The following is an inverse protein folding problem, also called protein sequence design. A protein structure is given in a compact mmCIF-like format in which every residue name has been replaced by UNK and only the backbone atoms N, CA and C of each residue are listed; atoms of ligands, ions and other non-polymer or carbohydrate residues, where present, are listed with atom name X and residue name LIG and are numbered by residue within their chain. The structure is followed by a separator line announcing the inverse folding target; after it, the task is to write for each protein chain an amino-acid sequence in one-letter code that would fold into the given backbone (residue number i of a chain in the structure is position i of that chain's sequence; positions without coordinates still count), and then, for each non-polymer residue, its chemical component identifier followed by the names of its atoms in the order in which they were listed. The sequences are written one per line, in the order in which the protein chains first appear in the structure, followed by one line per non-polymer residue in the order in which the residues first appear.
data_IF_488702069815
#
_entry.id   IF_488702069815
#
_cell.length_a   1.000
_cell.length_b   1.000
_cell.length_c   1.000
_cell.angle_alpha   90.00
_cell.angle_beta   90.00
_cell.angle_gamma   90.00
#
_symmetry.space_group_name_H-M   'P 1'
#
loop_
_entity.id
_entity.type
_entity.pdbx_description
1 polymer ?
#
# COMPACT_ATOMS: atom_id res chain seq x y z
N UNK A 1 -9.93 -14.21 -4.43
CA UNK A 1 -8.33 -13.47 -4.80
C UNK A 1 -7.48 -14.31 -5.48
N UNK A 2 -7.06 -13.27 -7.17
CA UNK A 2 -6.59 -14.14 -7.94
C UNK A 2 -5.46 -13.90 -8.03
N UNK A 3 -4.50 -15.59 -8.35
CA UNK A 3 -3.49 -15.96 -8.40
C UNK A 3 -3.91 -16.38 -10.00
N UNK A 4 -2.68 -15.97 -10.50
CA UNK A 4 -2.33 -16.30 -12.31
C UNK A 4 -2.34 -17.65 -11.92
N UNK A 5 -2.81 -18.93 -12.47
CA UNK A 5 -2.96 -19.91 -12.67
C UNK A 5 -1.60 -20.43 -12.99
N UNK A 6 -0.62 -21.68 -13.37
CA UNK A 6 0.68 -21.66 -13.96
C UNK A 6 0.40 -21.75 -16.02
N UNK A 7 -0.94 -22.20 -15.49
CA UNK A 7 -0.93 -22.22 -17.83
C UNK A 7 -1.66 -20.84 -17.79
N UNK A 8 -2.14 -19.80 -17.07
CA UNK A 8 -2.27 -18.46 -18.00
C UNK A 8 -0.60 -18.07 -17.47
N UNK A 9 -0.06 -18.10 -16.45
CA UNK A 9 1.10 -17.18 -16.71
C UNK A 9 2.40 -17.55 -17.81
N UNK A 10 2.14 -19.04 -18.18
CA UNK A 10 2.90 -19.58 -19.15
C UNK A 10 2.20 -18.86 -20.35
N UNK A 11 0.99 -19.17 -20.65
CA UNK A 11 0.31 -18.26 -21.84
C UNK A 11 0.48 -16.76 -22.05
N UNK A 12 0.39 -15.66 -20.70
CA UNK A 12 0.90 -14.73 -20.88
C UNK A 12 2.40 -14.50 -20.82
N UNK A 13 3.50 -15.25 -20.40
CA UNK A 13 4.58 -14.90 -21.02
C UNK A 13 5.06 -15.87 -22.65
N UNK A 14 4.85 -16.52 -23.01
CA UNK A 14 4.22 -16.89 -24.38
C UNK A 14 4.15 -15.51 -25.48
N UNK A 15 2.62 -15.03 -25.06
CA UNK A 15 1.97 -13.69 -25.60
C UNK A 15 3.06 -12.96 -25.47
N UNK A 16 3.65 -12.39 -24.70
CA UNK A 16 4.60 -11.44 -24.44
C UNK A 16 5.95 -10.87 -24.85
N UNK A 17 5.99 -12.53 -25.41
CA UNK A 17 7.89 -13.22 -25.55
C UNK A 17 7.36 -12.86 -27.17
N UNK A 18 6.18 -13.32 -27.69
CA UNK A 18 6.12 -13.20 -29.53
C UNK A 18 6.01 -11.81 -29.79
N UNK A 19 4.94 -11.00 -28.39
CA UNK A 19 4.59 -9.43 -29.33
C UNK A 19 5.99 -8.72 -28.73
N UNK A 20 6.87 -8.73 -27.96
CA UNK A 20 7.88 -8.37 -27.64
C UNK A 20 8.91 -8.74 -28.85
N UNK A 21 9.01 -9.55 -29.36
CA UNK A 21 9.98 -10.37 -30.04
C UNK A 21 9.35 -9.38 -31.53
N UNK A 22 8.61 -9.58 -32.00
CA UNK A 22 7.84 -9.05 -33.14
C UNK A 22 8.33 -7.04 -33.15
N UNK A 23 7.61 -6.61 -31.83
CA UNK A 23 7.87 -5.46 -31.85
C UNK A 23 9.64 -4.85 -31.54
N UNK A 24 10.41 -5.43 -31.21
CA UNK A 24 11.79 -5.44 -31.20
C UNK A 24 12.44 -5.73 -32.77
N UNK A 25 11.97 -6.45 -33.32
CA UNK A 25 12.63 -7.26 -34.38
C UNK A 25 12.39 -5.97 -35.84
N UNK A 26 11.19 -5.00 -35.53
CA UNK A 26 10.81 -3.98 -36.28
C UNK A 26 11.13 -3.03 -35.91
N UNK A 27 11.66 -2.30 -34.84
CA UNK A 27 12.67 -1.68 -34.35
C UNK A 27 14.48 -1.93 -34.30
N UNK A 28 15.03 -3.19 -34.26
CA UNK A 28 16.61 -3.59 -35.01
C UNK A 28 16.73 -3.50 -36.18
N UNK A 29 15.88 -3.84 -37.30
CA UNK A 29 15.87 -4.38 -38.37
C UNK A 29 16.10 -2.73 -38.94
N UNK A 30 15.59 -1.43 -38.31
CA UNK A 30 16.53 -0.25 -38.61
C UNK A 30 17.95 0.10 -38.78
N UNK A 31 18.63 -0.42 -37.93
CA UNK A 31 19.85 -0.31 -37.32
C UNK A 31 20.59 -1.46 -37.68
N UNK A 32 20.15 -2.85 -37.49
CA UNK A 32 21.03 -4.48 -37.41
C UNK A 32 20.35 -4.85 -39.03
N UNK A 33 21.65 -5.27 -39.52
CA UNK A 33 21.25 -6.37 -40.36
C UNK A 33 20.87 -7.44 -39.94
N UNK A 34 19.62 -8.17 -41.40
CA UNK A 34 18.21 -9.20 -40.75
C UNK A 34 18.50 -10.25 -39.86
N UNK A 35 19.89 -10.77 -40.50
CA UNK A 35 19.56 -11.98 -39.34
C UNK A 35 20.16 -11.81 -37.29
N UNK A 36 20.91 -10.46 -37.83
CA UNK A 36 21.22 -9.94 -36.52
C UNK A 36 20.20 -9.38 -35.42
N UNK A 37 19.19 -9.00 -36.59
CA UNK A 37 18.07 -8.14 -35.99
C UNK A 37 16.95 -9.10 -35.36
N UNK A 38 16.81 -10.47 -36.34
CA UNK A 38 15.85 -11.18 -35.68
C UNK A 38 16.62 -12.09 -34.94
N UNK A 39 17.90 -12.24 -34.76
CA UNK A 39 18.32 -13.29 -33.26
C UNK A 39 18.64 -12.33 -32.31
N UNK A 40 19.07 -10.89 -32.60
CA UNK A 40 18.72 -9.86 -31.36
C UNK A 40 17.42 -9.93 -31.19
N UNK A 41 16.57 -9.45 -31.40
CA UNK A 41 15.15 -9.59 -30.70
C UNK A 41 14.53 -10.82 -30.16
N UNK A 42 14.80 -12.00 -30.93
CA UNK A 42 14.65 -13.19 -30.03
C UNK A 42 14.97 -13.65 -28.69
N UNK A 43 16.11 -13.22 -28.87
CA UNK A 43 16.90 -13.01 -27.66
C UNK A 43 16.44 -12.13 -26.68
N UNK A 44 16.56 -10.92 -26.66
CA UNK A 44 15.86 -10.13 -25.74
C UNK A 44 14.18 -10.44 -25.53
N UNK A 45 13.73 -11.04 -26.47
CA UNK A 45 12.57 -11.13 -26.03
C UNK A 45 12.35 -12.04 -25.09
N UNK A 46 13.06 -13.38 -25.40
CA UNK A 46 12.91 -14.13 -23.79
C UNK A 46 13.68 -13.58 -22.86
N UNK A 47 14.91 -13.18 -22.99
CA UNK A 47 15.28 -12.54 -21.05
C UNK A 47 14.65 -11.56 -20.62
N UNK A 48 13.53 -10.60 -21.51
CA UNK A 48 12.45 -10.00 -21.00
C UNK A 48 11.27 -10.15 -20.88
N UNK A 49 10.86 -10.85 -21.72
CA UNK A 49 9.30 -11.60 -20.73
C UNK A 49 9.73 -12.52 -20.16
N UNK A 50 10.49 -13.49 -19.43
CA UNK A 50 10.49 -14.05 -18.31
C UNK A 50 10.48 -13.55 -17.01
N UNK A 51 11.04 -12.54 -16.60
CA UNK A 51 10.96 -11.48 -15.65
C UNK A 51 9.75 -10.22 -15.77
N UNK A 52 9.25 -10.31 -16.81
CA UNK A 52 7.87 -8.71 -16.66
C UNK A 52 6.58 -10.30 -16.45
N UNK A 53 6.78 -11.70 -16.74
CA UNK A 53 6.16 -12.53 -16.03
C UNK A 53 6.10 -12.80 -14.87
N UNK A 54 7.25 -12.90 -14.08
CA UNK A 54 7.49 -13.35 -12.85
C UNK A 54 6.74 -11.69 -12.16
N UNK A 55 7.25 -10.72 -12.56
CA UNK A 55 6.66 -9.30 -11.97
C UNK A 55 5.13 -9.39 -11.90
N UNK A 56 4.64 -9.63 -12.99
CA UNK A 56 3.12 -9.75 -13.27
C UNK A 56 2.27 -10.54 -12.01
N UNK A 57 2.95 -11.87 -12.27
CA UNK A 57 2.19 -12.77 -10.86
C UNK A 57 2.70 -12.58 -9.60
N UNK A 58 3.63 -11.75 -9.32
CA UNK A 58 4.43 -11.03 -8.01
C UNK A 58 3.23 -9.87 -7.17
N UNK A 59 3.36 -9.10 -8.65
CA UNK A 59 2.10 -8.05 -8.12
C UNK A 59 0.46 -8.81 -8.10
N UNK A 60 0.41 -9.71 -8.98
CA UNK A 60 -0.32 -10.78 -9.11
C UNK A 60 -1.73 -10.16 -10.32
N UNK A 61 -0.95 -9.08 -11.49
CA UNK A 61 -2.06 -8.39 -12.53
C UNK A 61 -2.98 -9.14 -12.97
N UNK A 62 -4.22 -8.81 -13.47
CA UNK A 62 -5.48 -9.36 -14.20
C UNK A 62 -4.81 -9.42 -15.59
N UNK A 63 -4.74 -11.26 -15.75
CA UNK A 63 -4.30 -11.70 -17.28
C UNK A 63 -4.86 -10.81 -18.54
N UNK A 64 -6.22 -10.49 -18.57
CA UNK A 64 -6.50 -9.16 -19.31
C UNK A 64 -5.67 -8.04 -19.69
N UNK A 65 -5.34 -7.79 -18.86
CA UNK A 65 -4.90 -6.43 -18.65
C UNK A 65 -3.16 -6.58 -19.18
N UNK A 66 -2.52 -8.12 -19.12
CA UNK A 66 -0.96 -8.17 -19.95
C UNK A 66 -1.92 -8.90 -21.32
N UNK A 67 -2.85 -9.17 -21.73
CA UNK A 67 -2.87 -9.39 -23.08
C UNK A 67 -3.54 -8.11 -23.83
N UNK A 68 -4.01 -6.85 -23.13
CA UNK A 68 -4.04 -5.98 -23.40
C UNK A 68 -2.70 -5.29 -23.99
N UNK A 69 -1.95 -5.44 -22.67
CA UNK A 69 -0.78 -4.99 -23.44
C UNK A 69 0.02 -5.16 -24.47
N UNK A 70 0.02 -6.59 -24.67
CA UNK A 70 0.93 -7.58 -25.56
C UNK A 70 0.13 -6.87 -27.11
N UNK A 71 -1.12 -6.85 -27.28
CA UNK A 71 -1.68 -6.18 -28.02
C UNK A 71 -1.22 -4.95 -28.51
N UNK A 72 -1.33 -4.05 -27.63
CA UNK A 72 -1.01 -2.90 -27.91
C UNK A 72 0.50 -3.04 -28.44
N UNK A 73 1.43 -3.99 -28.07
CA UNK A 73 2.48 -3.51 -28.17
C UNK A 73 2.66 -4.17 -29.54
N UNK A 74 2.21 -5.52 -29.90
CA UNK A 74 2.20 -5.72 -31.01
C UNK A 74 1.45 -5.42 -32.05
N UNK A 75 0.63 -4.30 -32.08
CA UNK A 75 0.57 -3.12 -32.68
C UNK A 75 1.33 -2.35 -32.83
N UNK A 76 1.89 -1.90 -31.64
CA UNK A 76 3.17 -0.67 -32.16
C UNK A 76 3.97 -1.19 -32.60
N UNK A 77 4.45 -2.31 -32.76
CA UNK A 77 5.39 -3.40 -33.82
C UNK A 77 5.83 -2.80 -34.88
N UNK A 78 3.93 -3.35 -35.24
CA UNK A 78 2.99 -3.21 -36.80
C UNK A 78 3.45 -1.76 -37.42
N UNK A 79 3.18 -0.79 -36.44
CA UNK A 79 3.38 0.53 -36.66
C UNK A 79 4.87 0.88 -37.41
N UNK A 80 5.93 0.62 -36.32
CA UNK A 80 7.27 0.73 -36.78
C UNK A 80 7.67 0.43 -38.11
N UNK A 81 7.04 -1.08 -38.42
CA UNK A 81 7.28 -1.55 -39.46
C UNK A 81 7.04 -0.80 -40.82
N UNK A 82 5.99 -0.06 -40.86
CA UNK A 82 5.37 0.67 -41.92
C UNK A 82 5.76 2.10 -41.68
N UNK A 83 6.16 2.53 -40.67
CA UNK A 83 6.54 4.45 -40.16
C UNK A 83 7.85 4.33 -39.99
N UNK A 84 8.78 3.40 -39.95
CA UNK A 84 10.28 3.20 -39.20
C UNK A 84 10.73 4.77 -38.35
N UNK A 85 10.19 4.78 -37.29
CA UNK A 85 10.65 5.66 -36.70
C UNK A 85 12.04 5.52 -36.05
N UNK A 86 12.82 6.44 -35.96
CA UNK A 86 13.95 6.00 -35.16
C UNK A 86 13.64 5.28 -33.95
N UNK A 87 14.28 4.34 -33.44
CA UNK A 87 14.69 3.52 -32.21
C UNK A 87 14.56 4.15 -31.22
N UNK A 88 15.38 5.05 -31.23
CA UNK A 88 15.26 5.95 -29.88
C UNK A 88 13.90 6.48 -28.61
N UNK A 89 12.85 6.48 -30.24
CA UNK A 89 11.42 6.89 -29.92
C UNK A 89 10.60 5.57 -29.48
N UNK A 90 10.82 4.77 -30.56
CA UNK A 90 10.08 2.93 -30.22
C UNK A 90 10.17 2.26 -29.11
N UNK A 91 11.99 2.11 -28.64
CA UNK A 91 11.85 1.02 -27.51
C UNK A 91 11.15 2.27 -26.04
N UNK A 92 11.09 3.25 -25.74
CA UNK A 92 10.92 3.25 -24.78
C UNK A 92 9.04 3.17 -24.85
N UNK A 93 8.35 3.51 -25.97
CA UNK A 93 7.47 2.75 -26.13
C UNK A 93 6.86 1.55 -25.85
N UNK A 94 7.51 0.37 -26.11
CA UNK A 94 7.98 -0.61 -26.04
C UNK A 94 7.91 -1.05 -24.18
N UNK A 95 8.41 -0.34 -23.87
CA UNK A 95 9.10 -0.47 -22.26
C UNK A 95 7.64 -0.39 -21.52
N UNK A 96 7.28 0.72 -22.00
CA UNK A 96 6.00 1.62 -21.29
C UNK A 96 4.84 0.80 -21.00
N UNK A 97 4.89 0.17 -22.67
CA UNK A 97 3.59 -0.91 -22.50
C UNK A 97 3.77 -2.55 -21.93
N UNK A 98 4.78 -2.34 -21.51
CA UNK A 98 5.02 -3.64 -20.82
C UNK A 98 4.90 -3.41 -19.00
N UNK A 99 5.22 -2.50 -18.80
CA UNK A 99 5.15 -1.49 -17.89
C UNK A 99 3.86 -1.02 -17.16
N UNK A 100 2.85 -0.85 -17.91
CA UNK A 100 1.78 -0.04 -18.45
C UNK A 100 0.71 -0.86 -16.89
N UNK A 101 0.33 -2.37 -17.46
CA UNK A 101 -0.17 -3.25 -16.43
C UNK A 101 0.04 -2.88 -14.59
N UNK A 102 1.45 -3.19 -14.42
CA UNK A 102 1.98 -3.06 -13.83
C UNK A 102 1.83 -1.73 -12.61
N UNK A 103 1.98 -0.77 -13.14
CA UNK A 103 1.79 0.58 -12.70
C UNK A 103 0.43 0.80 -12.63
N UNK A 104 -0.85 0.14 -13.18
CA UNK A 104 -2.30 0.56 -13.92
C UNK A 104 -2.65 -0.26 -12.22
N UNK A 105 -2.12 -1.05 -11.63
CA UNK A 105 -2.07 -2.16 -10.76
C UNK A 105 -2.04 -1.42 -9.28
N UNK A 106 -0.81 -0.66 -9.31
CA UNK A 106 0.07 -0.17 -8.13
C UNK A 106 -1.14 1.36 -7.88
N UNK A 107 -1.30 2.15 -8.80
CA UNK A 107 -1.84 3.18 -9.11
C UNK A 107 -3.83 2.68 -8.80
N UNK A 108 -3.86 1.61 -8.88
CA UNK A 108 -5.25 1.07 -8.47
C UNK A 108 -4.98 0.24 -6.76
N UNK A 109 -4.20 0.39 -6.46
CA UNK A 109 -4.14 -0.47 -5.07
C UNK A 109 -3.97 1.42 -4.28
N UNK A 110 -3.08 1.92 -4.50
CA UNK A 110 -2.77 3.53 -4.04
C UNK A 110 -4.25 3.81 -3.74
N UNK A 111 -5.38 3.82 -5.11
CA UNK A 111 -6.55 4.34 -4.94
C UNK A 111 -7.09 3.91 -3.83
N UNK A 112 -7.40 2.62 -3.96
CA UNK A 112 -8.04 2.06 -2.69
C UNK A 112 -7.50 1.65 -1.47
N UNK A 113 -6.32 2.38 -1.07
CA UNK A 113 -5.94 2.34 0.28
C UNK A 113 -6.24 3.51 0.64
N UNK A 114 -5.99 4.81 -0.34
CA UNK A 114 -6.53 6.21 -0.05
C UNK A 114 -8.03 6.07 0.52
N UNK A 115 -8.87 5.52 -0.60
CA UNK A 115 -10.18 5.46 -0.34
C UNK A 115 -10.66 4.77 1.76
N UNK A 116 -9.85 4.14 1.72
CA UNK A 116 -10.22 3.07 3.14
C UNK A 116 -9.41 4.37 4.12
N UNK A 117 -8.43 5.07 3.94
CA UNK A 117 -7.79 6.21 4.52
C UNK A 117 -8.83 6.85 6.12
N UNK A 118 -9.38 7.61 5.41
CA UNK A 118 -10.75 8.17 5.81
C UNK A 118 -11.75 7.48 6.82
N UNK A 119 -11.66 6.06 5.99
CA UNK A 119 -12.60 5.37 7.41
C UNK A 119 -11.51 4.86 8.29
N UNK A 120 -10.19 4.53 8.52
CA UNK A 120 -9.07 4.51 9.49
C UNK A 120 -9.10 5.59 10.60
N UNK A 121 -9.07 7.03 9.83
CA UNK A 121 -9.27 8.27 10.87
C UNK A 121 -10.15 8.11 11.46
N UNK A 122 -11.71 7.97 10.81
CA UNK A 122 -12.76 7.90 11.96
C UNK A 122 -13.54 7.11 12.68
N UNK A 123 -12.37 5.89 12.38
CA UNK A 123 -11.98 4.96 13.84
C UNK A 123 -11.48 5.08 14.73
N UNK A 124 -10.40 6.29 14.67
CA UNK A 124 -9.42 6.54 15.74
C UNK A 124 -9.68 7.29 16.19
N UNK A 125 -10.83 8.53 16.55
CA UNK A 125 -11.57 9.84 15.89
C UNK A 125 -10.94 10.51 15.56
N UNK A 126 -9.75 10.86 14.46
CA UNK A 126 -9.27 11.91 13.57
C UNK A 126 -7.43 11.85 13.58
N UNK A 127 -7.04 10.69 14.72
CA UNK A 127 -5.76 10.20 15.06
C UNK A 127 -5.45 9.51 14.88
N UNK A 128 -4.29 9.59 13.87
CA UNK A 128 -3.23 8.05 13.15
C UNK A 128 -2.06 8.45 13.22
N UNK A 129 -1.37 6.85 13.02
CA UNK A 129 0.40 7.07 13.44
C UNK A 129 0.95 6.14 12.25
N UNK A 130 1.95 6.60 11.75
CA UNK A 130 2.71 5.28 11.10
C UNK A 130 2.64 3.56 11.21
N UNK A 131 2.67 3.57 12.37
CA UNK A 131 2.56 2.04 13.24
C UNK A 131 1.30 1.48 12.87
N UNK A 132 0.31 2.34 13.35
CA UNK A 132 -1.04 1.77 13.13
C UNK A 132 -1.31 1.75 11.91
N UNK A 133 -1.14 2.10 10.95
CA UNK A 133 -1.59 2.16 9.46
C UNK A 133 -1.08 1.31 8.67
N UNK A 134 0.42 1.15 9.41
CA UNK A 134 1.56 -0.37 8.77
C UNK A 134 0.71 -1.49 8.86
N UNK A 135 0.12 -2.11 10.86
CA UNK A 135 -0.88 -2.74 11.34
C UNK A 135 -2.19 -3.22 10.61
N UNK A 136 -2.80 -1.93 10.51
CA UNK A 136 -4.17 -1.97 9.68
C UNK A 136 -4.23 -2.10 8.57
N UNK A 137 -3.84 -1.91 7.88
CA UNK A 137 -3.17 -2.45 6.08
C UNK A 137 -2.32 -3.27 5.73
N UNK A 138 -1.84 -3.92 6.21
CA UNK A 138 -0.58 -4.96 6.38
C UNK A 138 0.45 -4.29 5.52
N UNK A 139 1.29 -2.89 5.65
CA UNK A 139 1.61 -2.29 4.56
C UNK A 139 3.06 -2.02 5.52
N UNK A 140 4.28 -1.82 4.81
CA UNK A 140 5.60 -1.55 4.93
C UNK A 140 5.72 -0.25 5.75
N UNK A 141 6.38 -0.14 6.51
CA UNK A 141 6.47 1.48 7.10
C UNK A 141 6.62 2.32 6.37
N UNK A 142 7.58 2.32 5.01
CA UNK A 142 7.37 3.89 4.24
C UNK A 142 6.51 3.98 3.14
N UNK A 143 5.68 2.65 2.92
CA UNK A 143 4.46 2.28 2.26
C UNK A 143 3.33 3.75 3.12
N UNK A 144 3.03 3.29 4.30
CA UNK A 144 2.06 3.45 5.60
C UNK A 144 2.66 5.26 5.62
N UNK A 145 3.89 5.48 5.66
CA UNK A 145 4.52 7.12 5.61
C UNK A 145 3.52 7.80 4.21
N UNK A 146 3.84 7.33 3.54
CA UNK A 146 3.74 7.76 2.04
C UNK A 146 1.87 8.00 2.07
N UNK A 147 1.72 6.99 2.63
CA UNK A 147 -0.08 7.08 2.50
C UNK A 147 -0.83 8.17 3.46
N UNK A 148 -0.06 8.09 4.47
CA UNK A 148 -0.21 9.38 5.65
C UNK A 148 -0.02 10.83 5.21
N UNK A 149 1.30 10.93 4.40
CA UNK A 149 1.33 12.01 3.41
C UNK A 149 0.91 12.80 1.90
N UNK A 150 0.39 11.80 1.82
CA UNK A 150 -0.45 11.90 0.67
C UNK A 150 -2.19 12.35 0.84
N UNK A 151 -2.55 11.85 2.16
CA UNK A 151 -3.53 12.10 2.85
C UNK A 151 -3.42 13.56 4.07
N UNK A 152 -2.60 14.24 3.90
CA UNK A 152 -1.94 15.39 4.36
C UNK A 152 -2.46 16.28 3.32
N UNK A 153 -2.27 15.92 2.47
CA UNK A 153 -2.04 16.70 0.67
C UNK A 153 -3.54 16.58 0.58
N UNK A 154 -4.27 15.59 0.26
CA UNK A 154 -5.50 15.69 -0.18
C UNK A 154 -6.59 15.78 1.04
N UNK A 155 -6.10 15.59 2.13
CA UNK A 155 -7.42 15.33 3.07
C UNK A 155 -7.17 16.65 4.54
N UNK A 156 -6.28 17.35 4.20
CA UNK A 156 -5.88 18.37 4.93
C UNK A 156 -5.73 17.90 6.14
N UNK A 157 -5.14 16.83 6.13
CA UNK A 157 -4.16 16.27 7.97
C UNK A 157 -3.09 16.66 7.97
N UNK A 158 -2.95 17.16 9.50
CA UNK A 158 -1.59 17.72 10.00
C UNK A 158 -0.81 16.76 10.67
N UNK A 159 0.57 16.87 9.93
CA UNK A 159 1.47 16.20 11.23
C UNK A 159 1.60 16.93 12.30
N UNK A 160 1.85 16.19 12.92
CA UNK A 160 2.09 17.10 14.66
C UNK A 160 3.49 16.24 14.92
N UNK A 161 4.24 16.77 15.98
CA UNK A 161 5.07 16.27 16.17
C UNK A 161 5.28 16.39 17.84
N UNK A 162 4.86 15.65 19.00
CA UNK A 162 5.35 15.66 20.44
C UNK A 162 5.72 14.70 21.09
N UNK A 163 6.90 14.71 22.18
CA UNK A 163 7.10 14.06 23.16
C UNK A 163 7.46 12.68 22.10
N UNK A 164 8.34 13.34 21.37
CA UNK A 164 9.10 12.21 20.23
C UNK A 164 7.88 11.03 19.23
N UNK A 165 6.83 11.70 19.52
CA UNK A 165 5.95 10.57 18.82
C UNK A 165 5.35 11.17 17.09
N UNK A 166 5.74 10.61 16.25
CA UNK A 166 4.45 11.49 15.15
C UNK A 166 3.52 10.98 14.88
N UNK A 167 1.92 12.31 15.06
CA UNK A 167 1.24 11.87 14.93
C UNK A 167 0.69 12.81 13.85
N UNK A 168 -0.54 11.95 13.13
CA UNK A 168 -1.32 12.52 11.62
C UNK A 168 -2.43 12.36 12.29
N UNK A 169 -3.00 13.95 12.08
CA UNK A 169 -4.55 14.33 13.04
C UNK A 169 -5.20 14.98 11.66
N UNK A 170 -6.81 14.18 11.32
CA UNK A 170 -7.20 14.40 10.65
C UNK A 170 -8.73 15.86 10.60
N UNK A 171 -8.48 17.32 10.84
CA UNK A 171 -9.17 18.14 11.77
C UNK A 171 -10.81 18.05 11.38
N UNK A 172 -11.10 17.21 10.21
CA UNK A 172 -12.57 17.45 9.65
C UNK A 172 -13.19 15.88 10.57
N UNK A 173 -12.42 15.38 11.10
CA UNK A 173 -13.35 14.06 11.76
C UNK A 173 -13.41 14.20 13.07
N UNK A 174 -12.34 15.24 13.89
CA UNK A 174 -12.14 15.98 15.21
C UNK A 174 -13.18 16.45 15.42
N UNK A 175 -13.91 17.79 14.30
CA UNK A 175 -14.85 18.67 14.45
C UNK A 175 -16.47 17.84 14.41
N UNK A 176 -15.71 16.79 14.33
CA UNK A 176 -17.26 15.72 14.24
C UNK A 176 -17.40 15.61 15.14
N UNK A 177 -16.60 14.99 15.92
CA UNK A 177 -17.20 14.64 17.38
C UNK A 177 -18.00 15.45 18.08
N UNK A 178 -18.71 14.52 19.36
CA UNK A 178 -19.10 15.25 20.48
C UNK A 178 -18.12 16.20 21.14
N UNK A 179 -18.52 17.31 21.42
CA UNK A 179 -17.75 18.43 21.66
C UNK A 179 -16.58 17.92 23.32
N UNK A 180 -17.29 17.28 24.16
CA UNK A 180 -16.48 16.50 24.85
C UNK A 180 -15.38 15.91 24.61
N UNK A 181 -15.51 14.99 23.79
CA UNK A 181 -14.80 13.81 22.89
C UNK A 181 -13.62 14.57 22.30
N UNK A 182 -13.93 15.48 21.66
CA UNK A 182 -13.35 16.80 20.95
C UNK A 182 -11.83 17.12 21.96
N UNK A 183 -12.52 18.04 22.87
CA UNK A 183 -11.70 18.18 23.67
C UNK A 183 -10.27 16.93 24.49
N UNK A 184 -11.32 15.91 24.61
CA UNK A 184 -10.34 15.34 25.52
C UNK A 184 -9.48 14.13 24.24
N UNK A 185 -9.55 14.77 22.53
CA UNK A 185 -8.56 14.16 21.77
C UNK A 185 -8.20 15.06 21.58
N UNK A 186 -7.86 16.61 22.02
CA UNK A 186 -7.06 17.62 21.53
C UNK A 186 -6.39 17.58 22.69
N UNK A 187 -6.05 17.52 23.84
CA UNK A 187 -5.57 17.00 25.18
C UNK A 187 -4.54 16.03 24.56
N UNK A 188 -5.06 14.74 24.10
CA UNK A 188 -3.94 13.81 23.55
C UNK A 188 -3.22 13.52 22.57
N UNK A 189 -3.65 14.88 21.53
CA UNK A 189 -2.63 15.34 20.67
C UNK A 189 -1.79 16.26 20.92
N UNK A 190 -2.28 17.26 22.20
CA UNK A 190 -0.81 17.81 22.91
C UNK A 190 -0.06 16.96 23.97
N UNK A 191 -0.35 15.83 24.39
CA UNK A 191 0.52 14.72 25.63
C UNK A 191 -0.15 13.33 25.26
N UNK A 192 1.14 12.73 23.76
CA UNK A 192 0.26 11.31 23.54
C UNK A 192 0.60 10.54 24.16
N UNK A 193 1.58 10.54 25.22
CA UNK A 193 2.26 9.73 26.39
C UNK A 193 1.45 8.51 27.19
N UNK A 194 0.15 9.76 27.33
CA UNK A 194 -0.85 9.51 28.50
C UNK A 194 -1.04 10.29 29.00
N UNK A 195 -2.71 10.44 29.49
CA UNK A 195 -3.09 11.25 30.75
C UNK A 195 -3.58 10.61 31.66
N UNK A 196 -3.57 11.07 33.05
CA UNK A 196 -4.77 11.07 34.21
C UNK A 196 -5.63 11.59 34.15
N UNK A 197 -7.09 11.32 34.90
CA UNK A 197 -8.07 11.98 35.10
C UNK A 197 -7.94 13.37 35.18
N UNK A 198 -6.89 13.60 36.32
CA UNK A 198 -6.95 14.80 36.74
C UNK A 198 -5.86 15.84 36.16
N UNK A 199 -5.00 15.18 35.56
CA UNK A 199 -4.69 16.08 33.83
C UNK A 199 -5.36 16.46 32.88
N UNK A 200 -6.64 14.97 32.53
CA UNK A 200 -7.56 15.51 31.68
C UNK A 200 -8.26 16.43 31.98
N UNK A 201 -8.50 17.17 33.25
CA UNK A 201 -9.34 17.79 33.65
C UNK A 201 -8.51 19.45 33.89
N UNK A 202 -6.99 19.29 33.99
CA UNK A 202 -6.62 20.34 34.08
C UNK A 202 -6.30 20.47 32.40
N UNK A 203 -6.43 20.15 31.33
CA UNK A 203 -5.81 20.55 30.48
C UNK A 203 -7.52 20.94 29.51
N UNK A 204 -8.41 19.74 29.93
CA UNK A 204 -10.07 20.53 28.63
C UNK A 204 -10.73 21.57 30.36
N UNK A 205 -10.61 21.67 31.05
CA UNK A 205 -10.96 22.67 32.18
C UNK A 205 -12.36 21.85 32.53
N UNK A 206 -12.44 20.63 32.37
CA UNK A 206 -13.66 19.82 32.39
C UNK A 206 -13.44 19.05 33.40
N UNK A 207 -15.17 19.40 34.45
CA UNK A 207 -15.03 18.68 36.14
C UNK A 207 -15.16 16.99 35.33
N UNK A 208 -14.61 15.94 36.53
CA UNK A 208 -14.26 14.91 35.80
C UNK A 208 -15.78 13.98 36.28
N UNK A 209 -17.08 14.64 36.73
CA UNK A 209 -18.19 13.63 36.22
C UNK A 209 -18.76 13.71 34.94
N UNK A 210 -18.08 15.50 34.22
CA UNK A 210 -18.57 15.04 32.72
C UNK A 210 -17.29 13.94 31.98
N UNK A 211 -15.86 13.62 32.77
CA UNK A 211 -15.15 13.56 31.33
C UNK A 211 -14.89 11.80 31.63
N UNK A 212 -15.73 11.36 32.83
CA UNK A 212 -15.80 10.09 32.60
C UNK A 212 -16.44 9.42 31.41
N UNK A 213 -17.83 9.70 31.46
CA UNK A 213 -18.70 9.19 30.25
C UNK A 213 -18.20 9.41 29.12
N UNK A 214 -17.60 10.01 28.48
CA UNK A 214 -16.99 10.56 27.56
C UNK A 214 -15.23 9.59 27.21
N UNK A 215 -14.24 10.08 28.58
CA UNK A 215 -13.72 8.44 28.03
C UNK A 215 -14.23 7.33 28.27
N UNK A 216 -15.12 6.39 29.26
CA UNK A 216 -15.78 5.18 28.79
C UNK A 216 -15.98 5.34 27.38
N UNK A 217 -17.02 6.09 26.64
CA UNK A 217 -17.13 5.84 25.14
C UNK A 217 -16.24 5.81 24.32
N UNK A 218 -15.10 6.31 25.03
CA UNK A 218 -13.71 6.45 23.57
C UNK A 218 -12.85 5.28 23.87
N UNK A 219 -13.28 4.68 25.18
CA UNK A 219 -12.05 3.00 25.56
C UNK A 219 -13.25 2.40 25.17
N UNK A 220 -14.94 2.32 25.06
CA UNK A 220 -15.38 1.37 24.08
C UNK A 220 -15.36 1.36 22.72
N UNK A 221 -15.27 2.56 22.21
CA UNK A 221 -14.90 2.47 21.02
C UNK A 221 -13.43 1.72 20.64
N UNK A 222 -12.64 1.58 21.47
CA UNK A 222 -11.34 1.24 21.06
C UNK A 222 -10.25 2.35 20.61
N UNK A 223 -10.50 3.81 20.88
CA UNK A 223 -9.64 4.96 20.61
C UNK A 223 -8.81 5.05 21.79
N UNK A 224 -8.95 4.91 22.96
CA UNK A 224 -8.10 4.95 24.15
C UNK A 224 -8.33 3.66 24.85
N UNK A 225 -7.40 3.42 25.48
CA UNK A 225 -7.09 1.86 26.47
C UNK A 225 -6.74 3.02 27.78
N UNK A 226 -7.21 2.35 29.23
CA UNK A 226 -7.03 2.23 30.59
C UNK A 226 -6.04 1.19 30.89
N UNK A 227 -5.11 2.01 31.23
CA UNK A 227 -4.02 1.07 32.42
C UNK A 227 -3.27 1.80 33.56
N UNK A 228 -3.79 1.13 34.62
CA UNK A 228 -3.62 1.92 35.95
C UNK A 228 -3.65 3.03 36.50
N UNK A 229 -4.50 3.79 35.96
CA UNK A 229 -5.39 4.86 36.09
C UNK A 229 -4.88 5.95 35.24
N UNK A 230 -4.05 5.26 34.14
CA UNK A 230 -3.69 6.16 32.98
C UNK A 230 -4.47 5.76 31.79
N UNK A 231 -5.41 6.79 31.55
CA UNK A 231 -5.76 6.64 29.82
C UNK A 231 -4.33 6.94 28.76
N UNK A 232 -4.73 6.12 27.45
CA UNK A 232 -3.45 6.40 26.45
C UNK A 232 -4.33 5.95 25.04
N UNK A 233 -3.56 6.80 23.95
CA UNK A 233 -4.16 6.60 22.55
C UNK A 233 -3.34 5.11 22.47
N UNK A 234 -4.36 4.18 21.45
CA UNK A 234 -4.36 2.65 21.15
C UNK A 234 -3.58 2.92 20.01
N UNK A 235 -3.51 4.02 19.38
CA UNK A 235 -2.91 4.10 17.79
C UNK A 235 -1.13 4.63 18.69
N UNK A 236 -0.58 5.17 19.93
CA UNK A 236 0.72 5.10 20.54
C UNK A 236 0.73 4.25 20.54
N UNK A 237 0.27 3.61 21.89
CA UNK A 237 0.25 2.30 22.96
C UNK A 237 0.21 0.65 22.24
N UNK A 238 -0.69 0.82 21.55
CA UNK A 238 -0.89 -0.33 21.07
C UNK A 238 -2.32 -1.10 21.40
N UNK A 239 -2.70 -1.85 20.66
CA UNK A 239 -4.27 -2.19 21.19
C UNK A 239 -3.18 -3.37 22.26
N UNK A 240 -4.61 -3.73 23.49
CA UNK A 240 -4.28 -4.75 23.89
C UNK A 240 -4.12 -5.93 23.68
N UNK A 241 -3.20 -6.78 23.39
CA UNK A 241 -3.03 -8.30 23.28
C UNK A 241 -3.89 -8.74 23.71
N UNK A 242 -5.11 -8.75 24.24
CA UNK A 242 -6.20 -9.88 24.48
C UNK A 242 -5.35 -11.25 23.54
N UNK A 243 -4.59 -12.35 24.22
CA UNK A 243 -4.28 -13.74 23.91
C UNK A 243 -5.29 -14.57 22.96
N UNK A 244 -4.77 -14.07 21.72
CA UNK A 244 -5.41 -14.47 20.73
C UNK A 244 -4.46 -15.43 20.22
N UNK A 245 -3.95 -16.39 20.65
CA UNK A 245 -3.57 -17.33 19.40
C UNK A 245 -1.85 -17.23 18.48
N UNK A 246 -1.16 -16.90 19.15
CA UNK A 246 0.11 -17.65 18.85
C UNK A 246 0.63 -19.54 19.21
N UNK A 247 -1.05 -19.69 18.08
CA UNK A 247 -0.89 -21.36 17.97
C UNK A 247 -0.13 -21.77 16.60
N UNK A 248 1.21 -21.40 15.85
CA UNK A 248 1.09 -22.22 14.58
C UNK A 248 2.89 -21.29 14.64
N UNK A 249 3.65 -22.41 15.52
CA UNK A 249 4.75 -22.29 15.71
C UNK A 249 6.20 -22.97 16.39
N UNK A 250 5.44 -24.23 16.77
CA UNK A 250 5.95 -25.63 17.86
C UNK A 250 5.58 -26.76 17.26
N UNK A 251 5.57 -27.45 15.76
CA UNK A 251 5.54 -28.55 15.98
C UNK A 251 6.44 -28.40 14.30
N UNK A 252 7.42 -28.43 14.35
CA UNK A 252 8.68 -28.79 13.61
C UNK A 252 10.33 -28.46 14.70
N UNK A 253 10.06 -29.47 15.55
CA UNK A 253 11.23 -29.68 16.30
C UNK A 253 11.18 -30.84 17.32
N UNK A 254 11.62 -32.06 17.53
CA UNK A 254 11.37 -33.30 18.43
C UNK A 254 10.39 -34.61 17.99
N UNK A 255 11.55 -35.35 16.78
CA UNK A 255 11.47 -36.93 16.30
C UNK A 255 12.30 -37.30 15.55
N UNK A 256 14.08 -36.80 16.10
CA UNK A 256 14.87 -37.98 15.48
C UNK A 256 14.55 -38.64 17.13
N UNK A 257 13.93 -40.02 16.83
CA UNK A 257 14.60 -41.31 17.91
C UNK A 257 14.41 -42.50 17.05
N UNK A 258 15.62 -43.18 16.20
CA UNK A 258 15.37 -44.59 15.76
C UNK A 258 14.93 -45.22 17.13
N UNK A 259 14.62 -46.70 16.70
CA UNK A 259 15.50 -47.59 16.50
C UNK A 259 16.17 -47.73 14.86
#
# INVERSE_FOLDING_TARGET
MWKLEKSQAVLCGVATSLSLGWALFNMFKTVLELEAALLASFLASLYISAPACLAYRWIRVKPRAVLISDFVLASLGSLCFFLSPPWALSLPMALACLAAPLLARERKREVSLLDELPGLWRRYAGVLTVSRVSEELGLGLKEAEGLLEEGCRRLKARKVVREGCVIYVLPDVLSGLPGRQALIMEAFIQRPSGLTLHELSSLTGLKPRLLRPALADLVRSGVLVERGGEYKLVVVSGRQRHGRRRKKRRRRSGRFRRP
#
